data_IF_238443404872
#
_entry.id   IF_238443404872
#
_cell.length_a   1.000
_cell.length_b   1.000
_cell.length_c   1.000
_cell.angle_alpha   90.00
_cell.angle_beta   90.00
_cell.angle_gamma   90.00
#
_symmetry.space_group_name_H-M   'P 1'
#
loop_
_entity.id
_entity.type
_entity.pdbx_description
1 polymer ?
#
# COMPACT_ATOMS: atom_id res chain seq x y z
N UNK A 1 -0.89 57.47 24.96
CA UNK A 1 -0.12 56.52 25.53
C UNK A 1 0.33 55.31 25.12
N UNK A 2 1.72 55.43 24.45
CA UNK A 2 2.16 53.82 23.83
C UNK A 2 2.82 53.19 25.07
N UNK A 3 2.31 51.85 25.17
CA UNK A 3 2.21 51.33 26.30
C UNK A 3 3.88 50.41 25.80
N UNK A 4 4.45 50.31 26.92
CA UNK A 4 5.73 50.04 26.52
C UNK A 4 5.96 48.76 25.78
N UNK A 5 6.73 48.17 24.56
CA UNK A 5 7.07 46.53 24.38
C UNK A 5 8.16 46.59 25.91
N UNK A 6 7.74 46.10 27.20
CA UNK A 6 9.40 45.64 27.95
C UNK A 6 10.19 44.53 27.16
N UNK A 7 11.44 45.01 27.51
CA UNK A 7 12.42 44.47 27.16
C UNK A 7 12.77 43.37 27.77
N UNK A 8 12.23 41.88 26.46
CA UNK A 8 12.63 40.65 27.52
C UNK A 8 14.11 40.69 28.21
N UNK A 9 14.15 40.10 28.84
CA UNK A 9 15.37 40.34 29.16
C UNK A 9 16.42 38.95 28.71
N UNK A 10 17.71 39.01 28.24
CA UNK A 10 18.38 38.12 26.99
C UNK A 10 18.44 37.12 27.62
N UNK A 11 18.21 36.38 29.10
CA UNK A 11 17.98 35.25 29.57
C UNK A 11 16.56 34.69 29.48
N UNK A 12 15.11 35.38 29.32
CA UNK A 12 14.17 35.20 29.31
C UNK A 12 14.10 34.65 27.23
N UNK A 13 14.60 35.30 26.89
CA UNK A 13 14.98 35.55 25.11
C UNK A 13 16.00 33.83 24.84
N UNK A 14 16.79 33.70 25.25
CA UNK A 14 17.72 32.27 25.29
C UNK A 14 17.02 31.05 25.75
N UNK A 15 16.18 31.11 26.83
CA UNK A 15 15.14 30.59 27.04
C UNK A 15 13.87 29.91 26.57
N UNK A 16 13.25 30.67 25.48
CA UNK A 16 12.40 30.89 24.76
C UNK A 16 12.48 30.33 23.28
N UNK A 17 13.74 30.80 22.95
CA UNK A 17 14.36 29.94 22.01
C UNK A 17 15.17 28.34 21.88
N UNK A 18 15.42 28.32 23.22
CA UNK A 18 15.39 26.77 23.75
C UNK A 18 14.21 26.09 23.38
N UNK A 19 13.44 26.55 24.45
CA UNK A 19 11.95 26.05 24.03
C UNK A 19 11.59 26.22 22.53
N UNK A 20 11.65 26.96 21.87
CA UNK A 20 11.48 26.86 20.34
C UNK A 20 12.27 25.81 19.54
N UNK A 21 13.30 25.82 19.73
CA UNK A 21 14.15 25.22 18.98
C UNK A 21 15.17 24.12 19.08
N UNK A 22 14.59 23.84 20.40
CA UNK A 22 15.44 22.52 20.92
C UNK A 22 14.48 21.21 21.19
N UNK A 23 14.73 20.27 21.57
CA UNK A 23 13.82 18.75 21.77
C UNK A 23 13.91 18.85 23.06
N UNK A 24 12.95 18.47 23.97
CA UNK A 24 13.07 19.01 25.75
C UNK A 24 13.88 17.06 25.73
N UNK A 25 13.75 16.20 25.48
CA UNK A 25 14.33 14.93 25.36
C UNK A 25 15.80 14.25 24.99
N UNK A 26 15.90 14.66 23.52
CA UNK A 26 17.19 14.29 23.02
C UNK A 26 18.45 15.48 23.29
N UNK A 27 17.96 16.46 23.26
CA UNK A 27 18.68 17.74 23.25
C UNK A 27 19.27 18.11 22.27
N UNK A 28 18.61 17.79 21.01
CA UNK A 28 19.14 18.13 19.72
C UNK A 28 18.18 18.97 19.08
N UNK A 29 18.20 19.41 18.01
CA UNK A 29 16.95 20.05 17.00
C UNK A 29 15.48 19.05 17.19
N UNK A 30 14.66 19.92 17.67
CA UNK A 30 13.31 19.81 16.79
C UNK A 30 12.63 20.02 15.78
N UNK A 31 11.80 19.66 15.39
CA UNK A 31 11.25 19.79 13.97
C UNK A 31 10.89 21.14 13.86
N UNK A 32 10.92 22.42 14.11
CA UNK A 32 10.78 23.77 14.34
C UNK A 32 12.17 24.16 14.04
N UNK A 33 13.34 23.92 14.40
CA UNK A 33 15.22 24.30 14.22
C UNK A 33 15.11 23.59 12.63
N UNK A 34 14.92 22.60 13.09
CA UNK A 34 14.68 21.66 11.66
C UNK A 34 14.44 22.03 10.30
N UNK A 35 13.38 22.61 9.92
CA UNK A 35 12.68 22.82 9.03
C UNK A 35 13.21 24.43 8.87
N UNK A 36 13.45 25.64 9.84
CA UNK A 36 14.08 26.68 9.39
C UNK A 36 15.64 26.60 8.95
N UNK A 37 16.62 25.98 9.65
CA UNK A 37 18.03 25.40 9.13
C UNK A 37 18.06 24.85 7.90
N UNK A 38 16.69 24.19 7.27
CA UNK A 38 16.94 23.55 6.10
C UNK A 38 16.26 24.75 5.12
N UNK A 39 15.57 25.12 5.73
CA UNK A 39 14.66 26.36 4.54
C UNK A 39 16.19 27.94 4.07
N UNK A 40 16.66 28.07 5.19
CA UNK A 40 18.19 28.62 5.33
C UNK A 40 19.50 28.12 4.21
N UNK A 41 19.23 27.14 3.70
CA UNK A 41 20.36 26.21 3.74
C UNK A 41 19.55 26.20 1.62
N UNK A 42 21.02 26.93 1.01
CA UNK A 42 20.44 26.82 -0.38
C UNK A 42 21.36 25.69 -1.52
N UNK A 43 21.13 24.00 -0.77
CA UNK A 43 21.60 23.02 -1.20
C UNK A 43 20.68 21.90 -1.54
N UNK A 44 20.63 21.29 -2.80
CA UNK A 44 20.15 19.91 -2.80
C UNK A 44 20.97 18.58 -1.88
N UNK A 45 19.66 17.72 -1.64
CA UNK A 45 20.17 16.56 -1.24
C UNK A 45 18.71 15.79 -1.24
N UNK A 46 18.44 14.70 0.05
CA UNK A 46 17.57 14.10 0.64
C UNK A 46 17.08 14.64 2.08
N UNK A 47 15.95 14.05 2.01
CA UNK A 47 15.24 14.55 3.30
C UNK A 47 14.66 12.79 3.44
N UNK A 48 15.11 12.54 4.72
CA UNK A 48 14.30 11.21 5.59
C UNK A 48 13.75 11.26 6.52
N UNK A 49 12.74 10.46 6.45
CA UNK A 49 11.65 10.14 7.76
C UNK A 49 12.13 8.82 8.23
N UNK A 50 12.38 8.79 9.58
CA UNK A 50 12.68 7.92 10.36
C UNK A 50 12.02 7.43 11.33
N UNK A 51 11.37 5.94 11.40
CA UNK A 51 10.65 5.87 12.82
C UNK A 51 11.63 4.37 13.54
N UNK A 52 11.17 4.08 14.21
CA UNK A 52 11.46 2.39 15.06
C UNK A 52 10.25 1.42 15.02
N UNK A 53 10.73 0.28 14.58
CA UNK A 53 9.68 -0.42 14.99
C UNK A 53 9.40 -1.26 16.24
N UNK A 54 7.91 -1.27 16.85
CA UNK A 54 7.50 -1.27 18.22
C UNK A 54 8.36 -0.84 18.78
N UNK A 55 8.71 0.86 19.11
CA UNK A 55 9.25 1.35 20.10
C UNK A 55 8.65 1.46 21.33
N UNK A 56 7.11 1.16 21.47
CA UNK A 56 6.30 1.49 22.60
C UNK A 56 6.75 -0.06 23.18
N UNK A 57 7.01 -0.73 22.90
CA UNK A 57 7.00 -2.34 23.48
C UNK A 57 8.55 -2.37 24.62
N UNK A 58 9.71 -1.11 24.11
CA UNK A 58 10.89 -0.66 25.13
C UNK A 58 9.95 0.21 26.24
N UNK A 59 9.21 1.08 25.73
CA UNK A 59 8.66 2.16 27.01
C UNK A 59 7.50 1.28 27.89
N UNK A 60 7.35 0.18 27.48
CA UNK A 60 6.38 -0.76 28.42
C UNK A 60 6.88 -1.48 29.10
N UNK A 61 8.01 -1.91 28.23
CA UNK A 61 9.04 -3.16 29.16
C UNK A 61 10.01 -2.55 30.69
N UNK A 62 10.73 -1.27 29.58
CA UNK A 62 11.71 -0.48 30.26
C UNK A 62 11.66 1.03 31.04
N UNK A 63 10.40 1.07 30.83
CA UNK A 63 9.87 2.28 31.59
C UNK A 63 10.23 3.33 30.24
N UNK A 64 9.30 4.44 30.40
CA UNK A 64 9.37 5.72 29.60
C UNK A 64 10.90 6.56 29.74
N UNK A 65 11.37 6.49 31.58
CA UNK A 65 12.63 6.98 31.47
C UNK A 65 14.06 6.50 30.71
N UNK A 66 13.74 4.99 30.21
CA UNK A 66 15.18 4.29 29.60
C UNK A 66 14.61 4.25 28.41
N UNK A 67 13.32 4.92 28.02
CA UNK A 67 13.01 4.96 26.37
C UNK A 67 13.61 6.35 25.92
N UNK A 68 13.38 7.17 26.81
CA UNK A 68 14.35 8.56 26.51
C UNK A 68 15.98 8.40 26.56
N UNK A 69 16.09 7.55 27.36
CA UNK A 69 17.72 7.33 27.17
C UNK A 69 17.91 6.76 25.98
N UNK A 70 16.78 5.96 25.22
CA UNK A 70 17.20 5.36 24.07
C UNK A 70 16.98 6.57 23.16
N UNK A 71 16.25 7.83 23.27
CA UNK A 71 16.38 8.13 22.17
C UNK A 71 17.14 9.62 21.85
N UNK A 72 18.10 9.48 23.42
CA UNK A 72 18.97 10.38 23.27
C UNK A 72 20.68 9.40 22.64
N UNK A 73 20.05 8.19 23.06
CA UNK A 73 21.46 7.83 22.22
C UNK A 73 20.82 7.43 20.64
N UNK A 74 19.56 7.38 20.32
CA UNK A 74 19.70 7.68 18.35
C UNK A 74 19.85 8.59 18.44
N UNK A 75 19.55 9.86 18.98
CA UNK A 75 20.03 11.50 18.65
C UNK A 75 21.13 11.51 18.37
N UNK A 76 22.24 10.94 19.07
CA UNK A 76 23.76 11.11 19.08
C UNK A 76 24.25 10.68 18.41
N UNK A 77 23.80 9.17 17.84
CA UNK A 77 24.60 8.36 17.02
C UNK A 77 24.07 8.67 15.41
N UNK A 78 22.68 9.11 15.17
CA UNK A 78 22.32 9.67 13.97
C UNK A 78 23.28 11.12 14.25
N UNK A 79 23.15 12.19 15.18
CA UNK A 79 24.83 13.00 15.01
C UNK A 79 26.07 13.11 14.51
N UNK A 80 26.66 11.15 15.23
CA UNK A 80 27.63 11.01 14.26
C UNK A 80 28.39 10.84 12.83
N UNK A 81 27.04 10.49 12.17
CA UNK A 81 26.53 10.35 10.89
C UNK A 81 26.14 11.62 9.91
N UNK A 82 26.01 12.26 10.62
CA UNK A 82 25.61 13.60 10.28
C UNK A 82 26.96 14.71 10.10
N UNK A 83 27.32 15.01 8.39
CA UNK A 83 28.27 16.14 8.55
C UNK A 83 27.73 17.21 8.45
N UNK A 84 28.93 17.95 7.95
CA UNK A 84 28.52 19.57 8.58
C UNK A 84 27.02 20.02 7.41
N UNK A 85 27.33 19.92 6.62
CA UNK A 85 25.94 20.16 5.82
C UNK A 85 24.76 19.37 6.08
N UNK A 86 24.93 18.43 6.63
CA UNK A 86 24.06 17.55 6.96
C UNK A 86 22.75 18.16 7.73
N UNK A 87 21.67 18.39 8.02
CA UNK A 87 21.01 18.09 9.32
C UNK A 87 20.12 17.28 10.26
N UNK A 88 20.09 16.58 11.35
CA UNK A 88 19.25 16.42 11.69
C UNK A 88 18.16 16.77 12.76
N UNK A 89 16.67 15.97 13.53
CA UNK A 89 15.87 16.34 14.12
C UNK A 89 15.02 15.61 14.49
N UNK A 90 14.56 15.82 15.82
CA UNK A 90 13.87 14.84 16.70
C UNK A 90 12.25 15.45 16.55
N UNK A 91 11.50 14.66 16.52
CA UNK A 91 9.82 15.48 15.57
C UNK A 91 8.83 14.98 17.37
N UNK A 92 8.91 13.76 17.79
CA UNK A 92 8.40 12.93 18.26
C UNK A 92 8.30 11.66 18.81
N UNK A 93 8.18 11.46 20.05
CA UNK A 93 7.89 9.68 20.33
C UNK A 93 9.42 9.34 19.68
N UNK A 94 9.18 8.15 19.02
CA UNK A 94 10.58 7.67 17.91
C UNK A 94 10.77 7.93 16.57
N UNK A 95 10.00 9.33 16.19
CA UNK A 95 10.20 9.52 14.52
C UNK A 95 11.34 11.11 15.05
N UNK A 96 12.02 10.83 13.66
CA UNK A 96 13.47 11.45 13.67
C UNK A 96 13.22 12.04 12.31
N UNK A 97 14.11 13.16 11.72
CA UNK A 97 13.79 13.44 10.23
C UNK A 97 15.44 13.75 10.33
N UNK A 98 15.82 13.82 8.91
CA UNK A 98 17.11 13.70 8.06
C UNK A 98 17.56 14.39 7.74
N UNK A 99 18.17 15.37 6.81
CA UNK A 99 18.68 15.79 5.71
C UNK A 99 20.26 15.48 5.53
N UNK A 100 20.19 14.66 4.10
CA UNK A 100 21.65 14.52 3.96
C UNK A 100 21.99 15.94 2.84
N UNK A 101 22.96 16.10 2.96
CA UNK A 101 23.62 17.36 1.29
C UNK A 101 23.65 16.34 0.94
N UNK A 102 23.65 15.42 0.09
CA UNK A 102 24.32 14.57 -0.98
C UNK A 102 23.73 14.42 -2.57
N UNK A 103 24.37 14.40 -3.60
CA UNK A 103 24.00 14.70 -5.00
C UNK A 103 23.60 13.00 -4.98
N UNK A 104 23.53 12.16 -4.57
CA UNK A 104 23.99 10.63 -4.95
C UNK A 104 23.49 9.69 -3.64
N UNK A 105 22.12 9.41 -4.25
CA UNK A 105 21.59 8.41 -3.49
C UNK A 105 22.47 7.37 -2.55
N UNK A 106 23.13 6.64 -3.34
CA UNK A 106 23.74 5.49 -2.74
C UNK A 106 24.58 6.11 -1.87
N UNK A 107 25.24 7.41 -1.47
CA UNK A 107 26.29 7.80 -0.44
C UNK A 107 24.83 7.85 0.74
N UNK A 108 23.86 8.31 0.39
CA UNK A 108 23.11 8.34 1.15
C UNK A 108 22.39 6.94 2.07
N UNK A 109 22.52 5.98 1.04
CA UNK A 109 21.74 4.60 1.51
C UNK A 109 22.89 4.05 2.55
N UNK A 110 24.33 4.35 2.64
CA UNK A 110 25.61 4.05 3.21
C UNK A 110 25.11 4.86 4.33
N UNK A 111 24.97 5.93 4.88
CA UNK A 111 25.01 6.76 5.92
C UNK A 111 23.69 6.17 6.92
N UNK A 112 22.07 5.75 5.86
CA UNK A 112 21.24 5.00 6.61
C UNK A 112 21.41 3.57 6.93
N UNK A 113 22.20 2.57 5.85
CA UNK A 113 22.95 1.41 6.80
C UNK A 113 23.88 1.90 7.97
N UNK A 114 24.95 2.75 7.94
CA UNK A 114 25.69 2.88 9.08
C UNK A 114 24.71 3.29 10.51
N UNK A 115 23.34 4.05 10.15
CA UNK A 115 23.02 4.18 10.97
C UNK A 115 22.08 3.13 11.68
N UNK A 116 21.71 2.43 11.05
CA UNK A 116 21.28 1.30 11.32
C UNK A 116 22.31 0.04 11.93
N UNK A 117 22.94 -0.14 11.76
CA UNK A 117 24.05 -1.17 12.41
C UNK A 117 24.63 -0.05 14.14
N UNK A 118 24.72 1.05 13.83
CA UNK A 118 24.53 1.84 15.12
C UNK A 118 23.80 1.73 15.91
N UNK A 119 22.46 1.42 15.25
CA UNK A 119 20.79 1.49 16.30
C UNK A 119 20.95 -0.18 17.10
N UNK A 120 21.50 -0.66 16.19
CA UNK A 120 21.58 -2.21 16.64
C UNK A 120 22.31 -2.39 18.12
N UNK A 121 23.60 -2.04 17.82
CA UNK A 121 24.70 -1.65 18.76
C UNK A 121 23.80 -0.88 20.28
N UNK A 122 22.93 0.03 20.12
CA UNK A 122 22.63 1.16 20.84
C UNK A 122 21.48 0.16 22.15
N UNK A 123 21.01 -1.25 21.32
CA UNK A 123 20.04 -1.97 22.15
C UNK A 123 21.00 -2.89 23.25
N UNK A 124 22.20 -3.48 22.52
CA UNK A 124 22.54 -4.61 23.26
C UNK A 124 23.32 -3.46 24.23
N UNK A 125 23.96 -2.30 24.44
CA UNK A 125 24.12 -1.55 24.96
C UNK A 125 23.69 -1.10 26.46
N UNK A 126 22.43 -0.72 26.24
CA UNK A 126 21.61 -0.27 26.95
C UNK A 126 20.31 -0.98 27.26
N UNK A 127 20.93 -2.61 27.37
CA UNK A 127 19.97 -3.99 27.55
C UNK A 127 18.20 -3.60 27.59
N UNK A 128 18.21 -3.24 26.28
CA UNK A 128 16.65 -3.07 25.83
C UNK A 128 16.37 -3.81 24.46
N UNK A 129 14.97 -4.14 24.21
CA UNK A 129 14.14 -4.91 23.29
C UNK A 129 14.92 -4.11 22.10
N UNK A 130 15.49 -5.55 21.37
CA UNK A 130 15.82 -4.86 19.89
C UNK A 130 15.17 -3.55 19.03
N UNK A 131 16.20 -2.23 18.65
CA UNK A 131 15.74 -1.39 17.84
C UNK A 131 15.94 -1.65 16.39
N UNK A 132 15.18 -1.41 15.47
CA UNK A 132 15.03 -1.84 14.08
C UNK A 132 14.61 -0.12 13.54
N UNK A 133 15.25 0.31 13.01
CA UNK A 133 15.13 1.63 12.74
C UNK A 133 14.68 1.38 10.88
N UNK A 134 13.30 2.01 10.24
CA UNK A 134 12.85 1.89 8.64
C UNK A 134 12.87 3.16 8.41
N UNK A 135 13.33 3.48 7.05
CA UNK A 135 13.30 4.87 6.40
C UNK A 135 12.38 5.15 5.27
N UNK A 136 12.06 6.19 5.22
CA UNK A 136 11.37 7.08 4.05
C UNK A 136 12.43 7.88 3.28
N UNK A 137 12.59 7.94 2.06
CA UNK A 137 13.70 8.93 1.49
C UNK A 137 13.09 9.74 0.79
N UNK A 138 13.41 10.88 0.41
CA UNK A 138 13.30 11.48 -0.99
C UNK A 138 13.99 12.69 -1.37
N UNK A 139 14.09 13.22 -2.54
CA UNK A 139 14.74 14.39 -3.19
C UNK A 139 14.29 15.70 -2.56
N UNK A 140 15.19 15.97 -2.36
CA UNK A 140 14.69 17.48 -1.78
C UNK A 140 15.78 18.72 -2.57
N UNK A 141 14.97 19.65 -3.09
CA UNK A 141 15.98 20.76 -3.49
C UNK A 141 15.44 22.03 -3.49
N UNK A 142 16.06 23.29 -2.97
CA UNK A 142 15.94 24.91 -2.71
C UNK A 142 14.51 24.98 -3.84
N UNK A 143 13.35 25.68 -2.57
CA UNK A 143 12.20 26.03 -3.14
C UNK A 143 10.90 25.05 -2.88
N UNK A 144 11.61 23.77 -2.51
CA UNK A 144 10.53 22.64 -2.55
C UNK A 144 10.09 22.67 -0.86
N UNK A 145 8.78 23.21 -0.46
CA UNK A 145 8.54 23.15 0.87
C UNK A 145 8.97 21.99 1.89
N UNK A 146 9.20 22.13 3.28
CA UNK A 146 9.93 21.03 3.84
C UNK A 146 8.59 19.87 4.20
N UNK A 147 7.91 20.69 4.70
CA UNK A 147 6.32 20.32 4.78
C UNK A 147 5.99 18.96 3.61
N UNK A 148 6.16 19.19 2.45
CA UNK A 148 6.00 18.28 1.52
C UNK A 148 7.12 17.33 1.51
N UNK A 149 8.65 17.79 1.50
CA UNK A 149 9.23 16.78 1.35
C UNK A 149 9.12 15.39 2.35
N UNK A 150 9.12 16.05 4.20
CA UNK A 150 8.68 15.32 4.56
C UNK A 150 7.61 14.62 4.39
N UNK A 151 6.27 14.97 4.05
CA UNK A 151 5.37 14.12 3.75
C UNK A 151 5.75 12.90 3.08
N UNK A 152 6.14 13.39 1.54
CA UNK A 152 6.55 12.29 0.85
C UNK A 152 7.44 11.10 1.60
N UNK A 153 8.63 11.61 2.28
CA UNK A 153 9.50 10.58 2.59
C UNK A 153 8.53 9.95 4.35
N UNK A 154 7.43 10.73 4.69
CA UNK A 154 6.77 9.67 5.88
C UNK A 154 5.72 8.68 4.95
N UNK A 155 5.67 9.18 3.95
CA UNK A 155 4.65 8.15 2.87
C UNK A 155 5.44 6.96 2.55
N UNK A 156 6.69 7.19 1.97
CA UNK A 156 7.51 6.25 1.92
C UNK A 156 7.81 5.21 2.51
N UNK A 157 8.05 5.67 3.91
CA UNK A 157 7.96 4.97 4.96
C UNK A 157 6.89 3.94 5.24
N UNK A 158 5.83 4.65 5.36
CA UNK A 158 4.76 4.13 6.04
C UNK A 158 3.93 2.64 5.35
N UNK A 159 4.97 2.52 3.85
CA UNK A 159 4.52 1.77 3.15
C UNK A 159 5.47 0.58 3.81
N UNK A 160 6.89 0.60 4.12
CA UNK A 160 7.33 -0.49 4.79
C UNK A 160 7.33 -0.65 6.28
N UNK A 161 6.52 -0.21 7.02
CA UNK A 161 6.24 -0.19 8.31
C UNK A 161 6.01 -1.68 8.88
N UNK A 162 4.97 -2.29 8.20
CA UNK A 162 4.85 -4.04 8.30
C UNK A 162 5.59 -4.91 7.68
N UNK A 163 7.14 -4.41 7.26
CA UNK A 163 8.13 -5.32 6.99
C UNK A 163 9.50 -5.11 6.85
N UNK A 164 9.52 -5.80 8.20
CA UNK A 164 10.66 -5.83 8.90
C UNK A 164 11.92 -6.34 8.11
N UNK A 165 11.72 -6.82 6.96
CA UNK A 165 13.05 -7.42 5.92
C UNK A 165 13.47 -6.19 5.19
N UNK A 166 12.73 -4.99 5.14
CA UNK A 166 12.65 -3.67 4.57
C UNK A 166 13.82 -2.39 4.75
N UNK A 167 14.55 -2.16 4.93
CA UNK A 167 15.56 -1.10 5.81
C UNK A 167 14.55 0.24 5.25
N UNK A 168 14.80 0.90 4.08
CA UNK A 168 14.30 2.08 3.88
C UNK A 168 13.82 1.76 1.79
N UNK A 169 13.05 2.80 1.85
CA UNK A 169 11.87 3.14 1.09
C UNK A 169 12.24 3.99 0.12
N UNK A 170 12.15 4.43 -0.79
CA UNK A 170 12.53 5.73 -1.59
C UNK A 170 11.33 6.07 -1.79
N UNK A 171 11.08 7.40 -2.07
CA UNK A 171 9.42 7.89 -2.60
C UNK A 171 9.35 8.24 -4.45
N UNK A 172 8.37 7.66 -4.88
CA UNK A 172 8.57 7.79 -6.22
C UNK A 172 7.29 8.24 -6.07
N UNK A 173 6.71 9.62 -7.14
CA UNK A 173 5.83 9.83 -7.61
C UNK A 173 4.91 9.30 -8.20
N UNK A 174 4.94 8.21 -8.83
CA UNK A 174 4.68 7.23 -10.14
C UNK A 174 4.19 6.37 -8.82
N UNK A 175 4.63 5.75 -7.65
CA UNK A 175 4.31 5.30 -6.70
C UNK A 175 3.01 5.57 -5.80
N UNK A 176 3.02 7.13 -5.64
CA UNK A 176 1.67 7.89 -5.66
C UNK A 176 0.79 8.08 -5.81
N UNK A 177 0.65 7.82 -7.64
CA UNK A 177 -0.24 8.44 -8.45
C UNK A 177 -0.92 6.97 -8.45
N UNK A 178 0.16 5.46 -8.62
CA UNK A 178 -0.50 4.37 -8.51
C UNK A 178 -1.77 4.38 -7.17
N UNK A 179 -1.28 4.45 -5.97
CA UNK A 179 -1.77 4.40 -4.42
C UNK A 179 -3.37 5.45 -5.03
N UNK A 180 -3.29 6.55 -4.90
CA UNK A 180 -4.54 7.31 -5.42
C UNK A 180 -5.40 6.85 -6.54
N UNK A 181 -4.54 5.95 -7.50
CA UNK A 181 -5.68 5.23 -8.47
C UNK A 181 -6.29 4.20 -8.08
N UNK A 182 -5.59 2.99 -7.11
CA UNK A 182 -6.11 1.77 -6.55
C UNK A 182 -6.85 2.47 -5.28
N UNK A 183 -6.74 3.32 -5.04
CA UNK A 183 -7.91 3.89 -3.74
C UNK A 183 -9.03 4.54 -4.34
N UNK A 184 -9.08 5.08 -5.66
CA UNK A 184 -10.29 5.41 -6.14
C UNK A 184 -11.03 4.33 -6.35
N UNK A 185 -10.27 2.92 -6.95
CA UNK A 185 -10.81 2.15 -7.68
C UNK A 185 -11.58 1.04 -6.64
N UNK A 186 -10.83 1.18 -5.33
CA UNK A 186 -11.42 0.89 -3.82
C UNK A 186 -12.87 1.39 -3.58
N UNK A 187 -12.82 2.95 -3.74
CA UNK A 187 -13.98 3.61 -3.24
C UNK A 187 -14.82 3.56 -4.18
N UNK A 188 -14.88 3.17 -5.36
CA UNK A 188 -16.06 3.59 -6.38
C UNK A 188 -16.68 1.90 -6.84
N UNK A 189 -15.61 0.63 -5.75
CA UNK A 189 -16.18 -0.66 -6.72
C UNK A 189 -17.83 -0.75 -6.88
N UNK A 190 -17.96 -0.54 -5.54
CA UNK A 190 -19.63 -1.03 -5.15
C UNK A 190 -20.20 -0.33 -5.69
N UNK A 191 -20.24 0.77 -5.99
CA UNK A 191 -21.34 1.60 -7.06
C UNK A 191 -21.09 1.44 -8.16
N UNK A 192 -19.86 1.26 -8.67
CA UNK A 192 -19.74 0.94 -10.51
C UNK A 192 -20.40 -0.18 -10.48
N UNK A 193 -20.05 -1.03 -9.40
CA UNK A 193 -20.72 -2.68 -9.74
C UNK A 193 -22.28 -2.56 -9.59
N UNK A 194 -23.10 -1.73 -8.94
CA UNK A 194 -24.00 -1.57 -8.59
C UNK A 194 -24.60 -0.89 -10.14
N UNK A 195 -23.94 0.34 -10.71
CA UNK A 195 -24.37 0.73 -11.52
C UNK A 195 -24.06 0.40 -13.06
N UNK A 196 -23.40 -1.39 -12.97
CA UNK A 196 -22.94 -1.98 -14.36
C UNK A 196 -21.82 -1.08 -15.10
N UNK A 197 -20.94 -0.82 -14.29
CA UNK A 197 -20.39 -0.53 -15.05
C UNK A 197 -18.87 -1.37 -15.19
N UNK A 198 -19.46 -2.90 -14.93
CA UNK A 198 -18.47 -3.06 -14.92
C UNK A 198 -19.35 -4.03 -16.37
N UNK A 199 -18.26 -4.24 -17.76
CA UNK A 199 -18.88 -5.08 -18.26
C UNK A 199 -18.24 -5.93 -19.15
N UNK A 200 -19.36 -7.47 -19.56
CA UNK A 200 -18.74 -8.32 -19.80
C UNK A 200 -18.24 -8.30 -21.21
N UNK A 201 -17.10 -8.60 -22.07
CA UNK A 201 -16.84 -8.79 -22.83
C UNK A 201 -16.41 -10.08 -23.44
N UNK A 202 -17.58 -11.00 -24.52
CA UNK A 202 -16.86 -12.09 -25.17
C UNK A 202 -15.97 -12.18 -26.00
N UNK A 203 -15.08 -13.17 -26.12
CA UNK A 203 -14.00 -13.48 -26.57
C UNK A 203 -14.70 -15.29 -27.24
N UNK A 204 -15.04 -15.34 -28.31
CA UNK A 204 -15.58 -16.03 -28.91
C UNK A 204 -14.30 -17.50 -29.17
N UNK A 205 -14.83 -18.64 -29.14
CA UNK A 205 -13.47 -20.41 -29.01
C UNK A 205 -14.74 -20.49 -30.25
N UNK A 206 -13.61 -21.56 -31.30
CA UNK A 206 -14.03 -21.72 -32.72
C UNK A 206 -13.29 -23.55 -32.41
N UNK A 207 -13.86 -24.04 -32.79
CA UNK A 207 -13.20 -25.59 -33.01
C UNK A 207 -12.39 -25.44 -34.34
N UNK A 208 -11.04 -25.45 -34.14
CA UNK A 208 -10.58 -25.73 -34.99
C UNK A 208 -9.97 -26.43 -36.17
N UNK A 209 -10.66 -27.86 -36.70
CA UNK A 209 -11.32 -28.42 -37.62
C UNK A 209 -12.42 -28.28 -38.33
N UNK A 210 -13.54 -27.57 -37.82
CA UNK A 210 -14.65 -26.90 -38.68
C UNK A 210 -15.35 -25.66 -38.21
N UNK A 211 -14.20 -24.89 -37.55
CA UNK A 211 -14.36 -23.77 -37.80
C UNK A 211 -15.68 -22.88 -37.01
N UNK A 212 -16.69 -24.16 -36.63
CA UNK A 212 -17.72 -23.48 -35.78
C UNK A 212 -17.47 -22.80 -34.29
N UNK A 213 -18.38 -22.30 -34.42
CA UNK A 213 -18.28 -20.94 -32.95
C UNK A 213 -18.97 -22.64 -31.76
N UNK A 214 -18.25 -22.62 -31.21
CA UNK A 214 -18.31 -23.71 -29.85
C UNK A 214 -18.29 -23.59 -28.17
N UNK A 215 -17.89 -22.11 -27.93
CA UNK A 215 -18.08 -21.50 -27.06
C UNK A 215 -17.60 -19.80 -27.08
N UNK A 216 -17.41 -19.28 -26.06
CA UNK A 216 -16.68 -18.24 -26.33
C UNK A 216 -16.11 -17.97 -24.07
N UNK A 217 -15.42 -17.37 -24.09
CA UNK A 217 -14.66 -16.56 -22.48
C UNK A 217 -15.39 -15.26 -22.57
N UNK A 218 -15.57 -15.40 -21.61
CA UNK A 218 -16.39 -13.60 -20.44
C UNK A 218 -15.36 -13.15 -19.80
N UNK A 219 -15.05 -11.96 -20.38
CA UNK A 219 -13.67 -11.11 -19.72
C UNK A 219 -14.46 -9.70 -19.02
N UNK A 220 -14.21 -9.67 -18.42
CA UNK A 220 -14.72 -8.38 -17.56
C UNK A 220 -13.42 -7.34 -17.80
N UNK A 221 -14.76 -5.83 -18.32
CA UNK A 221 -14.24 -4.77 -18.46
C UNK A 221 -14.78 -3.66 -17.62
N UNK A 222 -13.84 -2.93 -17.02
CA UNK A 222 -14.45 -1.73 -16.02
C UNK A 222 -14.57 -0.21 -16.79
N UNK A 223 -15.84 -0.22 -16.94
CA UNK A 223 -15.75 1.39 -17.77
C UNK A 223 -16.24 2.28 -16.91
N UNK A 224 -15.38 3.49 -17.16
CA UNK A 224 -15.31 4.56 -15.97
C UNK A 224 -16.50 5.45 -16.61
N UNK A 225 -17.04 6.24 -15.67
CA UNK A 225 -18.27 7.43 -16.51
C UNK A 225 -17.55 8.14 -17.71
N UNK A 226 -16.16 8.42 -17.33
CA UNK A 226 -15.49 9.48 -18.87
C UNK A 226 -15.92 8.24 -20.02
N UNK A 227 -16.14 7.05 -20.36
CA UNK A 227 -15.86 6.19 -21.05
C UNK A 227 -14.26 5.38 -21.09
N UNK A 228 -13.44 5.91 -20.21
CA UNK A 228 -12.27 5.15 -20.26
C UNK A 228 -12.07 3.57 -19.35
N UNK A 229 -11.64 3.12 -20.83
CA UNK A 229 -12.00 1.10 -19.96
C UNK A 229 -10.24 1.36 -19.08
N UNK A 230 -10.83 0.54 -17.84
CA UNK A 230 -9.66 0.56 -17.11
C UNK A 230 -9.54 -1.36 -17.47
N UNK A 231 -8.25 -1.31 -17.57
CA UNK A 231 -8.08 -2.81 -18.06
C UNK A 231 -7.45 -4.08 -16.76
N UNK A 232 -7.93 -5.28 -16.74
CA UNK A 232 -8.28 -5.98 -15.89
C UNK A 232 -6.95 -6.25 -14.94
N UNK A 233 -5.83 -6.24 -15.54
CA UNK A 233 -5.09 -5.85 -14.97
C UNK A 233 -4.10 -5.26 -13.96
N UNK A 234 -5.11 -3.90 -13.85
CA UNK A 234 -4.86 -2.53 -13.04
C UNK A 234 -5.75 -3.14 -11.67
N UNK A 235 -6.89 -3.76 -11.58
CA UNK A 235 -8.53 -3.90 -10.67
C UNK A 235 -8.11 -5.54 -10.49
N UNK A 236 -8.12 -6.52 -11.42
CA UNK A 236 -8.07 -7.61 -10.57
C UNK A 236 -7.04 -7.76 -9.03
N UNK A 237 -5.68 -7.62 -9.23
CA UNK A 237 -4.38 -7.88 -8.33
C UNK A 237 -4.88 -7.58 -7.01
N UNK A 238 -5.28 -5.81 -7.07
CA UNK A 238 -6.17 -4.99 -6.35
C UNK A 238 -7.02 -5.89 -5.03
N UNK A 239 -8.06 -5.71 -6.12
CA UNK A 239 -9.58 -7.12 -5.89
C UNK A 239 -8.94 -7.97 -5.19
N UNK A 240 -8.13 -8.98 -4.95
CA UNK A 240 -7.61 -9.78 -5.17
C UNK A 240 -6.91 -9.68 -3.55
N UNK A 241 -6.13 -8.73 -2.96
CA UNK A 241 -5.40 -8.25 -2.10
C UNK A 241 -6.48 -7.63 -1.24
N UNK A 242 -7.77 -7.49 -1.51
CA UNK A 242 -8.24 -6.82 -0.12
C UNK A 242 -9.74 -7.34 -0.14
N UNK A 243 -9.93 -8.75 -1.08
CA UNK A 243 -10.86 -9.65 -1.08
C UNK A 243 -12.37 -9.30 -1.66
N UNK A 244 -12.06 -7.55 -2.23
CA UNK A 244 -13.14 -7.41 -3.27
C UNK A 244 -13.95 -8.18 -4.51
N UNK A 245 -12.50 -9.30 -5.18
CA UNK A 245 -12.64 -9.80 -6.23
C UNK A 245 -13.58 -10.93 -6.14
N UNK A 246 -14.32 -11.62 -4.73
CA UNK A 246 -15.37 -12.20 -4.87
C UNK A 246 -16.53 -11.74 -5.21
N UNK A 247 -17.23 -10.52 -4.59
CA UNK A 247 -18.46 -9.59 -5.36
C UNK A 247 -18.03 -9.33 -6.84
N UNK A 248 -17.25 -9.05 -7.10
CA UNK A 248 -17.01 -9.09 -8.87
C UNK A 248 -17.03 -10.32 -9.57
N UNK A 249 -16.69 -11.77 -8.92
CA UNK A 249 -16.72 -13.14 -9.49
C UNK A 249 -18.06 -13.09 -9.35
N UNK A 250 -18.61 -12.90 -8.65
CA UNK A 250 -20.11 -13.35 -8.26
C UNK A 250 -21.21 -12.91 -9.16
N UNK A 251 -20.55 -11.31 -9.53
CA UNK A 251 -21.37 -10.34 -10.40
C UNK A 251 -20.93 -10.74 -11.54
N UNK A 252 -19.72 -11.15 -12.34
CA UNK A 252 -19.12 -11.71 -13.27
C UNK A 252 -20.29 -13.23 -13.60
N UNK A 253 -20.46 -13.75 -12.53
CA UNK A 253 -21.42 -14.88 -13.31
C UNK A 253 -22.59 -14.85 -13.25
N UNK A 254 -23.23 -13.32 -12.42
CA UNK A 254 -24.78 -13.44 -12.87
C UNK A 254 -24.48 -12.90 -14.10
N UNK A 255 -24.11 -12.04 -14.40
CA UNK A 255 -24.74 -11.01 -15.68
C UNK A 255 -24.13 -12.19 -16.74
N UNK A 256 -23.35 -12.94 -16.49
CA UNK A 256 -22.95 -14.19 -17.98
C UNK A 256 -24.39 -14.94 -17.68
N UNK A 257 -25.21 -15.40 -16.78
CA UNK A 257 -26.45 -16.06 -16.57
C UNK A 257 -27.56 -15.18 -16.87
N UNK A 258 -27.73 -14.08 -17.02
CA UNK A 258 -28.27 -13.14 -17.46
C UNK A 258 -28.26 -13.07 -18.59
N UNK A 259 -27.48 -12.99 -19.64
CA UNK A 259 -27.42 -12.38 -20.74
C UNK A 259 -27.21 -13.74 -21.66
N UNK A 260 -27.05 -14.67 -21.36
CA UNK A 260 -27.55 -16.39 -21.47
C UNK A 260 -28.65 -16.28 -21.51
N UNK A 261 -29.52 -16.03 -20.16
CA UNK A 261 -30.83 -16.56 -20.65
C UNK A 261 -31.69 -15.52 -21.32
N UNK A 262 -31.73 -14.00 -21.90
CA UNK A 262 -31.77 -13.39 -22.85
C UNK A 262 -31.99 -13.86 -23.93
N UNK A 263 -30.44 -14.11 -24.22
CA UNK A 263 -30.95 -14.78 -25.51
C UNK A 263 -31.16 -15.78 -25.94
N UNK A 264 -31.82 -16.89 -25.05
CA UNK A 264 -32.43 -17.87 -24.88
C UNK A 264 -34.12 -17.02 -25.28
N UNK A 265 -34.63 -16.43 -24.08
CA UNK A 265 -35.57 -15.88 -24.68
C UNK A 265 -36.13 -15.04 -25.67
N UNK A 266 -34.86 -14.23 -26.65
CA UNK A 266 -35.17 -14.21 -27.68
C UNK A 266 -35.01 -15.08 -29.02
N UNK A 267 -35.17 -15.88 -28.58
CA UNK A 267 -34.81 -17.57 -29.45
C UNK A 267 -33.39 -17.65 -30.24
N UNK A 268 -32.40 -17.39 -29.89
CA UNK A 268 -31.05 -17.29 -30.06
C UNK A 268 -30.37 -18.56 -29.95
N UNK A 269 -29.75 -19.04 -30.63
CA UNK A 269 -28.81 -19.85 -30.61
C UNK A 269 -27.41 -19.89 -29.29
N UNK A 270 -27.01 -20.28 -28.36
CA UNK A 270 -26.60 -20.17 -27.41
C UNK A 270 -25.26 -21.53 -27.33
N UNK A 271 -24.16 -20.94 -26.76
CA UNK A 271 -23.50 -21.71 -26.38
C UNK A 271 -22.55 -21.54 -25.08
N UNK A 272 -21.82 -22.07 -24.76
CA UNK A 272 -21.23 -22.40 -23.24
C UNK A 272 -20.23 -21.24 -23.12
N UNK A 273 -20.46 -20.05 -22.24
CA UNK A 273 -19.54 -19.47 -21.76
C UNK A 273 -18.80 -19.30 -20.47
N UNK A 274 -17.46 -19.45 -20.76
CA UNK A 274 -16.94 -20.04 -19.39
C UNK A 274 -16.18 -18.14 -19.19
N UNK A 275 -16.09 -18.29 -17.38
CA UNK A 275 -15.40 -17.12 -16.78
C UNK A 275 -14.40 -17.73 -16.04
N UNK A 276 -13.70 -16.55 -15.67
CA UNK A 276 -12.61 -16.77 -14.79
C UNK A 276 -13.03 -16.82 -13.19
N UNK A 277 -12.56 -17.65 -12.69
CA UNK A 277 -12.85 -17.60 -11.13
C UNK A 277 -11.52 -17.55 -10.65
N UNK A 278 -11.47 -16.65 -9.40
CA UNK A 278 -10.24 -16.20 -8.53
C UNK A 278 -10.12 -17.73 -7.42
N UNK A 279 -8.60 -17.42 -7.22
CA UNK A 279 -8.19 -18.34 -6.16
C UNK A 279 -8.96 -17.82 -4.77
N UNK A 280 -9.16 -16.79 -4.23
CA UNK A 280 -10.34 -16.21 -3.10
C UNK A 280 -11.39 -16.48 -3.04
N UNK A 281 -12.46 -16.72 -4.38
CA UNK A 281 -13.64 -16.84 -4.70
C UNK A 281 -13.35 -18.60 -4.72
N UNK A 282 -12.45 -19.22 -4.93
CA UNK A 282 -12.20 -20.57 -5.55
C UNK A 282 -12.53 -21.37 -3.87
N UNK A 283 -12.07 -20.67 -2.85
CA UNK A 283 -11.34 -21.79 -1.22
C UNK A 283 -12.97 -21.07 -0.61
N UNK A 284 -13.88 -20.14 -1.31
CA UNK A 284 -15.00 -19.97 -0.32
C UNK A 284 -15.61 -21.22 -0.26
N UNK A 285 -16.30 -22.03 1.18
CA UNK A 285 -17.14 -23.17 1.31
C UNK A 285 -18.44 -22.57 0.33
N UNK A 286 -18.70 -22.30 0.58
CA UNK A 286 -20.47 -21.87 -0.07
C UNK A 286 -20.52 -21.09 -1.67
N UNK A 287 -18.91 -21.57 -2.44
CA UNK A 287 -19.14 -20.82 -3.59
C UNK A 287 -19.96 -21.70 -4.56
N UNK A 288 -19.80 -22.83 -4.67
CA UNK A 288 -20.97 -23.75 -5.48
C UNK A 288 -22.24 -23.96 -5.65
N UNK A 289 -22.79 -23.46 -3.90
CA UNK A 289 -23.88 -23.77 -3.91
C UNK A 289 -24.54 -22.03 -4.03
N UNK A 290 -23.54 -21.40 -3.81
CA UNK A 290 -23.71 -19.97 -4.15
C UNK A 290 -24.17 -19.69 -5.67
N UNK A 291 -23.64 -20.01 -6.37
CA UNK A 291 -23.27 -19.95 -8.14
C UNK A 291 -24.52 -21.28 -8.87
N UNK A 292 -24.33 -22.02 -8.08
CA UNK A 292 -26.05 -22.83 -8.32
C UNK A 292 -27.44 -22.41 -8.27
N UNK A 293 -27.14 -21.61 -7.32
CA UNK A 293 -28.86 -21.18 -6.61
C UNK A 293 -28.64 -19.76 -8.02
N UNK A 294 -27.75 -18.87 -7.85
CA UNK A 294 -27.52 -17.81 -8.79
C UNK A 294 -28.27 -18.13 -10.12
N UNK A 295 -27.50 -19.79 -10.73
CA UNK A 295 -28.17 -19.95 -12.24
C UNK A 295 -29.06 -20.14 -11.80
N UNK A 296 -29.69 -21.23 -10.73
CA UNK A 296 -31.04 -20.99 -10.48
C UNK A 296 -32.24 -20.72 -10.71
N UNK A 297 -31.94 -19.21 -10.15
CA UNK A 297 -33.01 -18.05 -10.24
C UNK A 297 -33.07 -17.62 -11.53
N UNK A 298 -31.83 -17.07 -11.95
CA UNK A 298 -32.14 -16.89 -13.71
C UNK A 298 -32.79 -17.85 -14.65
N UNK A 299 -33.15 -19.27 -14.41
CA UNK A 299 -33.21 -20.24 -15.37
C UNK A 299 -32.24 -20.59 -16.22
N UNK A 300 -30.84 -20.94 -16.12
CA UNK A 300 -29.89 -21.50 -16.97
C UNK A 300 -29.27 -22.07 -15.86
N UNK A 301 -29.34 -23.70 -17.10
CA UNK A 301 -28.22 -24.54 -16.79
C UNK A 301 -26.82 -24.51 -16.53
N UNK A 302 -26.47 -24.79 -15.50
CA UNK A 302 -25.12 -24.74 -15.01
C UNK A 302 -23.85 -24.65 -15.97
N UNK A 303 -24.00 -25.99 -16.76
CA UNK A 303 -23.13 -26.17 -18.28
C UNK A 303 -23.02 -25.65 -18.75
N UNK A 304 -23.71 -24.43 -18.73
CA UNK A 304 -23.85 -23.45 -19.97
C UNK A 304 -22.78 -22.15 -19.42
N UNK A 305 -22.51 -22.51 -17.96
CA UNK A 305 -21.20 -21.41 -17.67
C UNK A 305 -19.92 -22.08 -16.85
N UNK A 306 -19.36 -22.42 -17.80
CA UNK A 306 -18.28 -22.96 -17.10
C UNK A 306 -17.46 -22.59 -16.07
N UNK A 307 -16.31 -22.42 -15.45
CA UNK A 307 -15.68 -22.49 -14.67
C UNK A 307 -14.05 -22.19 -14.88
N UNK A 308 -13.38 -21.45 -14.68
CA UNK A 308 -12.02 -21.29 -16.02
C UNK A 308 -11.35 -21.40 -14.53
N UNK A 309 -9.88 -21.70 -14.19
CA UNK A 309 -9.18 -21.31 -12.70
C UNK A 309 -8.14 -20.83 -13.55
N UNK A 310 -7.61 -20.07 -12.65
CA UNK A 310 -6.38 -19.07 -13.54
C UNK A 310 -5.28 -19.97 -12.86
N UNK A 311 -4.04 -19.52 -13.87
CA UNK A 311 -2.87 -20.38 -13.20
C UNK A 311 -2.12 -20.03 -12.02
N UNK A 312 -2.33 -18.42 -11.52
CA UNK A 312 -2.62 -18.02 -10.39
C UNK A 312 -2.58 -18.71 -8.99
N UNK A 313 -4.07 -19.65 -9.22
CA UNK A 313 -4.87 -20.43 -8.48
C UNK A 313 -4.09 -21.67 -7.99
N UNK A 314 -3.27 -22.27 -9.13
CA UNK A 314 -3.04 -23.26 -9.31
C UNK A 314 -1.81 -23.72 -8.49
N UNK A 315 -1.79 -23.79 -7.10
CA UNK A 315 -0.48 -24.20 -6.18
C UNK A 315 -0.36 -25.52 -5.34
N UNK A 316 -1.96 -26.17 -5.53
CA UNK A 316 -2.22 -27.29 -4.61
C UNK A 316 -2.52 -28.13 -5.62
N UNK A 317 -2.20 -29.38 -5.90
CA UNK A 317 -2.70 -30.17 -7.07
C UNK A 317 -4.27 -30.97 -6.72
N UNK A 318 -3.83 -31.60 -5.52
CA UNK A 318 -4.88 -32.27 -4.87
C UNK A 318 -6.42 -31.54 -4.36
N UNK A 319 -5.72 -30.65 -3.51
CA UNK A 319 -7.17 -29.84 -2.63
C UNK A 319 -7.97 -28.65 -4.19
N UNK A 320 -7.06 -28.39 -5.20
CA UNK A 320 -7.45 -27.95 -6.50
C UNK A 320 -8.55 -29.18 -7.06
N UNK A 321 -8.23 -30.71 -7.14
CA UNK A 321 -9.16 -31.82 -7.57
C UNK A 321 -10.28 -32.26 -6.42
N UNK A 322 -10.46 -31.64 -5.55
CA UNK A 322 -11.49 -31.82 -4.44
C UNK A 322 -12.40 -31.15 -4.91
N UNK A 323 -11.87 -29.71 -5.10
CA UNK A 323 -12.91 -28.63 -5.49
C UNK A 323 -13.15 -28.83 -6.73
N UNK A 324 -12.39 -29.15 -7.80
CA UNK A 324 -13.03 -29.75 -9.28
C UNK A 324 -13.95 -30.45 -8.40
N UNK A 325 -14.02 -31.72 -7.82
CA UNK A 325 -14.94 -32.59 -8.04
C UNK A 325 -16.39 -31.65 -7.19
N UNK A 326 -15.96 -31.25 -6.38
CA UNK A 326 -17.67 -30.35 -5.57
C UNK A 326 -18.34 -29.47 -6.87
N UNK A 327 -17.03 -28.91 -7.49
CA UNK A 327 -18.17 -28.19 -8.78
C UNK A 327 -18.73 -29.26 -9.96
N UNK A 328 -17.88 -30.69 -10.30
CA UNK A 328 -18.26 -31.42 -11.40
C UNK A 328 -19.99 -32.04 -10.44
N UNK A 329 -19.53 -31.98 -9.56
CA UNK A 329 -20.97 -32.97 -8.52
C UNK A 329 -22.05 -31.98 -8.56
N UNK A 330 -21.86 -31.00 -8.94
CA UNK A 330 -23.37 -29.96 -8.59
C UNK A 330 -23.74 -29.39 -10.18
N UNK A 331 -22.89 -30.17 -11.19
CA UNK A 331 -23.17 -29.57 -12.43
C UNK A 331 -22.50 -28.22 -13.46
N UNK A 332 -21.42 -28.05 -12.86
CA UNK A 332 -21.01 -27.09 -13.19
C UNK A 332 -19.68 -27.62 -13.53
N UNK A 333 -19.61 -27.15 -14.95
CA UNK A 333 -17.68 -27.95 -15.60
C UNK A 333 -16.70 -26.64 -14.93
N UNK A 334 -15.89 -27.33 -15.01
CA UNK A 334 -14.85 -26.69 -14.65
C UNK A 334 -13.32 -26.71 -15.43
#
# INVERSE_FOLDING_TARGET
>A
MIAGFSDISPEKQRELERIAYVDAVTGGNNYESFKKKLRDRNVSGYLISMDIHSFKIVNSICGVAKGDEALRWISENIRGVVGYNDISGHINADRFVIFFADDKINKVIRKIETINLQLIKVSESLKIPKIQPYFGVTKWEPGKKVEEAYGEANFAKNRIKERKDVLYQIYSQADTERIVEEKQMEDNFYRDLNDNHFEIWYQPKYAPKTNKLVGAEGLVRWRRENNEIIPPSKFIPLFERNGMIKALDEYVFREVCTHQRRWLDEGKKIVPISINLSRASLYFESVVKRYHDIARRIGIYTHLVPIEITESAAVDNDEIKSIADKFHGNGIPL
#
